data_IF_986256937132
#
_entry.id   IF_986256937132
#
_cell.length_a   1.000
_cell.length_b   1.000
_cell.length_c   1.000
_cell.angle_alpha   90.00
_cell.angle_beta   90.00
_cell.angle_gamma   90.00
#
_symmetry.space_group_name_H-M   'P 1'
#
loop_
_entity.id
_entity.type
_entity.pdbx_description
1 polymer ?
#
# COMPACT_ATOMS: atom_id res chain seq x y z
N UNK A 1 -26.92 -19.46 12.56
CA UNK A 1 -26.05 -19.39 11.26
C UNK A 1 -24.86 -19.95 11.69
N UNK A 2 -24.82 -21.02 11.63
CA UNK A 2 -23.33 -21.48 11.67
C UNK A 2 -22.04 -20.95 10.84
N UNK A 3 -21.74 -19.74 10.90
CA UNK A 3 -20.22 -19.27 9.80
C UNK A 3 -19.27 -20.59 9.99
N UNK A 4 -18.44 -21.07 9.11
CA UNK A 4 -17.82 -21.80 9.22
C UNK A 4 -16.63 -20.84 9.71
N UNK A 5 -15.50 -21.58 10.11
CA UNK A 5 -14.17 -20.83 10.89
C UNK A 5 -13.48 -20.17 9.99
N UNK A 6 -13.50 -20.53 8.50
CA UNK A 6 -12.85 -20.25 7.75
C UNK A 6 -13.50 -18.64 6.86
N UNK A 7 -14.65 -18.55 7.23
CA UNK A 7 -15.81 -17.15 6.46
C UNK A 7 -15.05 -16.24 7.98
N UNK A 8 -15.23 -16.96 9.61
CA UNK A 8 -15.22 -16.49 10.46
C UNK A 8 -13.69 -15.10 10.15
N UNK A 9 -12.52 -16.74 10.02
CA UNK A 9 -11.44 -16.01 9.62
C UNK A 9 -11.21 -14.52 8.81
N UNK A 10 -11.74 -14.86 7.91
CA UNK A 10 -11.91 -14.17 6.23
C UNK A 10 -12.89 -12.91 6.86
N UNK A 11 -13.62 -13.16 7.53
CA UNK A 11 -14.77 -11.66 8.08
C UNK A 11 -13.61 -10.84 9.22
N UNK A 12 -12.90 -11.51 10.05
CA UNK A 12 -12.04 -11.06 10.70
C UNK A 12 -10.84 -9.99 10.16
N UNK A 13 -10.56 -10.79 9.12
CA UNK A 13 -9.05 -10.18 8.10
C UNK A 13 -9.61 -8.64 7.61
N UNK A 14 -10.94 -8.91 7.08
CA UNK A 14 -11.15 -7.47 6.79
C UNK A 14 -11.38 -5.99 7.44
N UNK A 15 -11.72 -6.59 8.76
CA UNK A 15 -12.48 -5.38 9.91
C UNK A 15 -11.53 -4.47 10.58
N UNK A 16 -11.50 -3.52 10.68
CA UNK A 16 -10.20 -2.20 11.13
C UNK A 16 -10.21 -2.52 12.34
N UNK A 17 -11.40 -3.40 13.41
CA UNK A 17 -11.21 -3.99 14.91
C UNK A 17 -10.87 -5.11 15.96
N UNK A 18 -9.68 -5.27 15.83
CA UNK A 18 -9.46 -6.87 15.87
C UNK A 18 -10.13 -6.89 17.66
N UNK A 19 -10.23 -5.81 18.04
CA UNK A 19 -10.66 -6.09 19.79
C UNK A 19 -12.02 -6.45 19.70
N UNK A 20 -13.00 -5.50 19.22
CA UNK A 20 -14.20 -6.16 19.26
C UNK A 20 -14.32 -7.52 18.16
N UNK A 21 -13.64 -8.04 17.05
CA UNK A 21 -13.46 -9.27 17.58
C UNK A 21 -13.16 -10.29 18.09
N UNK A 22 -12.11 -10.13 19.17
CA UNK A 22 -12.05 -10.69 20.23
C UNK A 22 -13.03 -10.75 20.74
N UNK A 23 -13.60 -10.11 21.75
CA UNK A 23 -14.85 -9.70 22.63
C UNK A 23 -16.09 -10.33 22.06
N UNK A 24 -16.14 -10.59 20.74
CA UNK A 24 -17.06 -11.43 19.88
C UNK A 24 -16.91 -12.84 20.59
N UNK A 25 -16.13 -13.19 19.31
CA UNK A 25 -15.33 -14.90 19.95
C UNK A 25 -15.55 -15.15 21.37
N UNK A 26 -15.32 -14.32 22.19
CA UNK A 26 -14.91 -14.38 23.60
C UNK A 26 -16.69 -14.88 24.42
N UNK A 27 -17.43 -14.46 23.79
CA UNK A 27 -18.88 -14.47 24.08
C UNK A 27 -19.76 -15.51 23.36
N UNK A 28 -19.08 -16.05 22.12
CA UNK A 28 -20.27 -17.02 21.27
C UNK A 28 -19.43 -17.98 20.77
N UNK A 29 -17.92 -17.90 21.16
CA UNK A 29 -17.27 -19.42 20.68
C UNK A 29 -16.91 -20.11 22.38
N UNK A 30 -16.65 -21.53 21.99
CA UNK A 30 -16.55 -22.23 23.25
C UNK A 30 -14.75 -22.58 22.86
N UNK A 31 -13.91 -22.77 24.38
CA UNK A 31 -12.79 -22.56 24.50
C UNK A 31 -11.60 -23.61 23.38
N UNK A 32 -12.22 -24.62 23.01
CA UNK A 32 -11.61 -25.11 21.90
C UNK A 32 -12.05 -25.22 20.60
N UNK A 33 -12.75 -24.05 20.08
CA UNK A 33 -12.68 -23.33 18.88
C UNK A 33 -12.07 -22.17 18.53
N UNK A 34 -11.94 -21.70 19.99
CA UNK A 34 -11.14 -20.25 20.32
C UNK A 34 -9.75 -20.64 19.85
N UNK A 35 -9.18 -21.87 20.13
CA UNK A 35 -7.94 -22.46 20.50
C UNK A 35 -7.42 -22.59 18.36
N UNK A 36 -8.37 -23.14 18.33
CA UNK A 36 -7.94 -23.91 16.83
C UNK A 36 -8.24 -23.03 15.95
N UNK A 37 -9.20 -21.44 16.51
CA UNK A 37 -8.76 -20.08 15.12
C UNK A 37 -7.45 -19.86 16.16
N UNK A 38 -7.25 -19.45 17.67
CA UNK A 38 -5.82 -19.11 17.70
C UNK A 38 -4.71 -19.51 16.76
N UNK A 39 -5.07 -20.95 16.31
CA UNK A 39 -3.96 -22.19 15.82
C UNK A 39 -3.89 -21.77 14.52
N UNK A 40 -4.98 -21.60 13.85
CA UNK A 40 -5.06 -21.36 12.35
C UNK A 40 -4.85 -19.68 12.28
N UNK A 41 -5.06 -19.17 13.10
CA UNK A 41 -4.53 -17.30 13.17
C UNK A 41 -2.85 -17.13 13.34
N UNK A 42 -2.91 -18.09 13.87
CA UNK A 42 -1.07 -17.76 14.24
C UNK A 42 -0.45 -19.10 13.25
N UNK A 43 -0.22 -19.91 12.37
CA UNK A 43 0.04 -20.38 11.81
C UNK A 43 -0.13 -19.75 9.91
N UNK A 44 -0.99 -19.08 9.93
CA UNK A 44 -1.05 -17.42 8.87
C UNK A 44 0.52 -16.90 9.61
N UNK A 45 1.58 -17.12 8.90
CA UNK A 45 3.04 -16.11 8.59
C UNK A 45 1.90 -14.75 9.15
N UNK A 46 2.49 -14.01 10.61
CA UNK A 46 1.84 -12.53 10.53
C UNK A 46 2.82 -12.21 9.44
N UNK A 47 2.13 -11.08 9.04
CA UNK A 47 2.51 -10.29 7.74
C UNK A 47 3.62 -9.47 8.34
N UNK A 48 4.52 -9.56 9.33
CA UNK A 48 5.71 -9.92 9.27
C UNK A 48 6.49 -10.68 9.06
N UNK A 49 6.37 -10.72 7.45
CA UNK A 49 7.02 -11.32 6.45
C UNK A 49 7.77 -10.03 5.89
N UNK A 50 9.48 -10.69 6.86
CA UNK A 50 10.67 -10.01 6.95
C UNK A 50 10.68 -8.99 5.78
N UNK A 51 9.77 -7.66 5.57
CA UNK A 51 10.23 -6.86 4.71
C UNK A 51 11.77 -6.86 3.94
N UNK A 52 12.01 -7.24 2.87
CA UNK A 52 12.75 -6.81 2.66
C UNK A 52 12.85 -5.75 1.83
N UNK A 53 13.57 -4.60 1.73
CA UNK A 53 13.52 -3.62 1.10
C UNK A 53 14.15 -3.51 -0.51
N UNK A 54 13.44 -4.42 -1.13
CA UNK A 54 13.89 -4.93 -2.70
C UNK A 54 12.32 -4.62 -3.24
N UNK A 55 12.79 -4.30 -4.63
CA UNK A 55 12.08 -4.26 -5.84
C UNK A 55 10.73 -5.78 -6.01
N UNK A 56 11.09 -7.07 -5.14
CA UNK A 56 10.21 -7.70 -5.62
C UNK A 56 9.17 -8.31 -4.24
N UNK A 57 10.16 -7.72 -3.06
CA UNK A 57 9.57 -7.14 -2.20
C UNK A 57 8.04 -6.51 -1.98
N UNK A 58 8.29 -5.42 -2.67
CA UNK A 58 7.31 -4.61 -2.89
C UNK A 58 5.97 -4.96 -3.88
N UNK A 59 6.52 -5.59 -5.23
CA UNK A 59 6.18 -6.21 -6.34
C UNK A 59 4.53 -7.28 -5.46
N UNK A 60 5.58 -8.22 -4.18
CA UNK A 60 4.76 -8.78 -3.56
C UNK A 60 3.76 -8.17 -3.15
N UNK A 61 3.88 -7.07 -1.99
CA UNK A 61 2.89 -6.57 -1.30
C UNK A 61 2.08 -5.48 -2.47
N UNK A 62 2.54 -4.87 -3.66
CA UNK A 62 1.42 -4.43 -4.06
C UNK A 62 0.53 -5.64 -5.00
N UNK A 63 1.10 -7.07 -5.18
CA UNK A 63 0.10 -7.93 -6.06
C UNK A 63 -1.03 -8.35 -4.96
N UNK A 64 -0.51 -8.37 -3.38
CA UNK A 64 -1.37 -9.05 -2.17
C UNK A 64 -2.56 -8.19 -1.93
N UNK A 65 -2.10 -6.63 -2.05
CA UNK A 65 -2.96 -5.77 -2.12
C UNK A 65 -3.83 -5.50 -3.14
N UNK A 66 -3.29 -6.00 -4.15
CA UNK A 66 -4.87 -6.22 -5.92
C UNK A 66 -4.60 -5.14 -6.67
N UNK A 67 -3.26 -4.76 -6.96
CA UNK A 67 -2.28 -4.50 -7.81
C UNK A 67 -2.60 -5.17 -9.55
N UNK A 68 -2.56 -5.05 -10.58
CA UNK A 68 -3.17 -5.63 -11.97
C UNK A 68 -1.36 -5.45 -12.42
N UNK A 69 -0.66 -4.46 -12.28
CA UNK A 69 0.68 -4.10 -12.56
C UNK A 69 1.43 -3.55 -11.26
N UNK A 70 2.08 -5.27 -10.65
CA UNK A 70 2.47 -5.16 -9.37
C UNK A 70 4.13 -4.24 -9.51
N UNK A 71 4.44 -4.19 -10.83
CA UNK A 71 6.19 -3.75 -11.05
C UNK A 71 5.92 -2.45 -11.15
N UNK A 72 4.25 -1.14 -11.35
CA UNK A 72 4.27 -0.35 -11.05
C UNK A 72 4.81 0.37 -10.29
N UNK A 73 3.99 -0.25 -9.32
CA UNK A 73 4.22 0.17 -8.00
C UNK A 73 5.55 0.32 -7.30
N UNK A 74 6.25 -0.77 -7.58
CA UNK A 74 7.78 -0.94 -7.29
C UNK A 74 8.63 -0.05 -7.95
N UNK A 75 8.07 0.21 -9.09
CA UNK A 75 8.68 1.38 -9.90
C UNK A 75 8.84 2.91 -9.60
N UNK A 76 7.17 3.18 -8.31
CA UNK A 76 7.11 4.34 -8.26
C UNK A 76 8.10 4.06 -6.69
N UNK A 77 7.92 3.15 -6.23
CA UNK A 77 9.11 2.93 -4.55
C UNK A 77 9.98 2.99 -4.60
N UNK A 78 11.06 2.65 -6.18
CA UNK A 78 12.24 3.09 -6.48
C UNK A 78 12.06 4.35 -6.89
N UNK A 79 11.87 5.43 -7.42
CA UNK A 79 11.29 6.59 -7.59
C UNK A 79 11.27 7.44 -6.29
N UNK A 80 10.13 7.54 -5.47
CA UNK A 80 9.88 7.92 -4.89
C UNK A 80 10.51 8.41 -3.74
N UNK A 81 11.20 6.98 -3.24
CA UNK A 81 12.06 6.56 -2.28
C UNK A 81 13.49 6.31 -2.27
N UNK A 82 13.71 6.87 -3.50
CA UNK A 82 14.97 5.87 -4.31
C UNK A 82 15.38 4.57 -3.53
N UNK A 83 14.76 3.94 -3.81
CA UNK A 83 14.90 2.27 -3.15
C UNK A 83 14.92 1.62 -1.90
N UNK A 84 13.76 3.00 -1.13
CA UNK A 84 13.72 2.54 0.13
C UNK A 84 14.44 3.16 0.84
N UNK A 85 15.15 4.13 0.28
CA UNK A 85 16.65 4.28 1.51
C UNK A 85 15.80 6.02 1.61
N UNK A 86 15.24 6.57 1.31
CA UNK A 86 14.66 7.95 1.54
C UNK A 86 13.13 7.75 1.63
N UNK A 87 12.50 7.67 3.30
CA UNK A 87 11.25 7.92 3.17
C UNK A 87 10.75 9.32 3.99
N UNK A 88 9.63 9.47 3.45
CA UNK A 88 9.03 10.81 3.90
C UNK A 88 8.26 10.74 5.32
N UNK A 89 7.79 9.41 5.69
CA UNK A 89 7.52 9.29 7.44
C UNK A 89 8.10 7.50 7.79
N UNK A 90 7.19 7.61 8.61
CA UNK A 90 7.20 5.68 9.26
C UNK A 90 6.76 5.02 8.06
N UNK A 91 7.68 3.84 7.58
CA UNK A 91 6.92 2.97 6.10
C UNK A 91 6.35 3.59 5.16
N UNK A 92 6.76 5.38 5.10
CA UNK A 92 6.26 6.07 3.99
C UNK A 92 6.87 5.81 2.51
N UNK A 93 6.68 5.36 1.49
CA UNK A 93 7.55 5.19 0.52
C UNK A 93 7.19 6.17 -0.61
N UNK A 94 5.81 6.69 -0.67
CA UNK A 94 5.53 7.30 -1.31
C UNK A 94 5.38 8.69 -1.27
N UNK A 95 6.05 9.42 -0.34
CA UNK A 95 5.42 10.95 -0.09
C UNK A 95 3.99 11.00 0.50
N UNK A 96 3.13 10.23 0.85
CA UNK A 96 2.11 10.95 1.28
C UNK A 96 1.60 11.37 2.37
N UNK A 97 1.06 12.33 1.92
CA UNK A 97 0.96 13.23 2.99
C UNK A 97 -0.12 13.36 3.55
N UNK A 98 -0.23 13.69 5.16
CA UNK A 98 -1.40 12.85 6.38
C UNK A 98 -0.74 13.38 7.53
N UNK A 99 -1.62 13.22 8.57
CA UNK A 99 -0.93 12.90 10.04
C UNK A 99 0.28 12.58 9.95
N UNK A 100 1.04 12.51 10.76
CA UNK A 100 2.21 11.63 10.97
C UNK A 100 3.58 12.63 11.18
N UNK A 101 5.01 12.22 10.54
CA UNK A 101 6.12 12.85 10.54
C UNK A 101 5.71 14.07 9.71
N UNK A 102 6.82 14.93 10.57
CA UNK A 102 6.74 16.43 10.15
C UNK A 102 8.27 16.51 9.58
N UNK A 103 8.14 16.69 8.33
CA UNK A 103 10.08 17.70 7.20
C UNK A 103 9.62 18.42 6.59
N UNK A 104 10.90 19.07 6.89
CA UNK A 104 11.26 20.25 6.06
C UNK A 104 11.01 20.01 4.72
N UNK A 105 10.69 20.25 3.45
CA UNK A 105 10.32 19.73 1.90
C UNK A 105 10.21 21.21 1.43
N UNK A 106 10.46 21.36 -0.05
CA UNK A 106 9.89 22.42 -1.02
C UNK A 106 8.55 22.16 -1.89
N UNK A 107 8.34 23.12 -2.39
CA UNK A 107 7.41 22.91 -3.16
C UNK A 107 7.36 24.39 -3.94
N UNK A 108 7.09 24.06 -5.25
CA UNK A 108 7.24 25.28 -6.70
C UNK A 108 5.81 25.39 -6.90
N UNK A 109 5.23 26.65 -6.40
CA UNK A 109 4.15 26.89 -7.27
C UNK A 109 3.89 28.02 -8.10
N UNK A 110 5.20 28.15 -9.18
CA UNK A 110 5.23 28.69 -10.51
C UNK A 110 6.61 29.92 -9.97
N UNK A 111 6.52 30.32 -8.85
CA UNK A 111 7.54 31.27 -8.44
C UNK A 111 9.18 30.73 -8.01
N UNK A 112 9.15 29.82 -8.32
CA UNK A 112 10.44 29.34 -7.92
C UNK A 112 10.52 28.29 -6.21
N UNK A 113 11.22 27.22 -5.72
CA UNK A 113 11.31 26.66 -4.56
C UNK A 113 10.88 27.24 -3.32
N UNK A 114 9.65 27.19 -2.45
CA UNK A 114 9.57 27.25 -1.36
C UNK A 114 9.35 26.76 0.00
N UNK A 115 10.68 27.04 1.04
CA UNK A 115 10.75 26.04 1.90
C UNK A 115 9.79 25.45 2.91
N UNK A 116 8.81 24.52 3.04
CA UNK A 116 7.58 24.69 4.04
C UNK A 116 8.25 23.10 4.79
N UNK A 117 7.50 23.10 6.35
CA UNK A 117 7.05 22.17 6.98
C UNK A 117 6.00 21.71 6.40
N UNK A 118 6.03 19.93 5.89
CA UNK A 118 4.98 19.27 5.44
C UNK A 118 4.95 18.09 6.55
N UNK A 119 3.51 17.91 6.66
CA UNK A 119 2.99 16.06 7.61
C UNK A 119 2.91 15.42 6.64
N UNK A 120 3.86 14.26 6.77
CA UNK A 120 3.44 12.83 6.11
C UNK A 120 3.22 11.62 6.59
N UNK A 121 2.20 11.17 6.40
CA UNK A 121 1.58 10.09 7.11
C UNK A 121 2.66 9.09 7.25
N UNK A 122 2.42 8.69 9.00
CA UNK A 122 3.25 7.58 9.46
C UNK A 122 2.04 5.97 8.59
N UNK A 123 3.00 4.70 8.84
CA UNK A 123 2.29 3.71 8.22
C UNK A 123 3.10 2.77 9.34
N UNK A 124 1.93 1.75 10.12
CA UNK A 124 2.17 0.69 10.46
C UNK A 124 3.47 -0.11 10.22
N UNK A 125 3.11 -1.06 9.04
CA UNK A 125 4.02 -1.79 8.14
C UNK A 125 4.04 -1.35 6.73
N UNK A 126 5.19 -1.47 5.76
CA UNK A 126 5.25 -1.52 4.80
C UNK A 126 3.53 -2.13 3.73
N UNK A 127 3.50 -2.72 4.10
CA UNK A 127 2.22 -3.42 3.71
C UNK A 127 1.03 -2.37 3.61
N UNK A 128 1.25 -1.78 4.59
CA UNK A 128 -0.16 -0.50 5.29
C UNK A 128 0.09 0.61 3.98
N UNK A 129 1.31 0.95 3.20
CA UNK A 129 1.94 1.73 3.14
C UNK A 129 1.29 1.78 1.27
N UNK A 130 1.92 0.17 0.83
CA UNK A 130 1.49 0.04 -0.24
C UNK A 130 -0.24 -0.13 -0.49
N UNK A 131 -0.64 -0.71 -0.10
CA UNK A 131 -2.14 -1.01 0.39
C UNK A 131 -2.82 0.40 0.17
N UNK A 132 -2.72 1.03 0.97
CA UNK A 132 -3.15 2.82 0.77
C UNK A 132 -2.84 3.48 -1.05
N UNK A 133 -1.49 3.12 -1.23
CA UNK A 133 -1.26 3.36 -2.90
C UNK A 133 -2.35 2.91 -3.55
N UNK A 134 -1.87 1.77 -3.72
CA UNK A 134 -3.35 0.54 -4.44
C UNK A 134 -4.63 1.06 -4.23
N UNK A 135 -5.21 0.97 -3.21
CA UNK A 135 -6.30 1.26 -2.91
C UNK A 135 -7.21 2.81 -3.50
N UNK A 136 -6.24 3.75 -3.34
CA UNK A 136 -6.52 5.04 -3.94
C UNK A 136 -6.40 5.19 -5.30
N UNK A 137 -5.11 4.75 -5.58
CA UNK A 137 -4.65 5.01 -7.07
C UNK A 137 -4.78 3.95 -8.35
N UNK A 138 -5.00 2.59 -7.68
CA UNK A 138 -4.95 1.81 -8.46
C UNK A 138 -6.34 1.21 -9.20
N UNK A 139 -6.80 0.88 -7.98
CA UNK A 139 -8.60 0.61 -7.64
C UNK A 139 -9.59 1.71 -8.10
N UNK A 140 -10.25 1.29 -8.13
CA UNK A 140 -11.39 2.59 -7.93
C UNK A 140 -11.92 3.06 -7.01
N UNK A 141 -11.80 4.42 -6.58
CA UNK A 141 -11.62 5.38 -5.77
C UNK A 141 -12.35 6.71 -5.73
N UNK A 142 -13.05 6.68 -5.19
CA UNK A 142 -13.91 8.17 -5.47
C UNK A 142 -14.11 8.89 -6.38
N UNK A 143 -14.50 8.70 -7.33
CA UNK A 143 -14.41 9.11 -8.72
C UNK A 143 -12.65 8.68 -9.48
N UNK A 144 -11.71 8.01 -9.12
CA UNK A 144 -10.96 7.27 -9.74
C UNK A 144 -11.31 6.02 -10.83
N UNK A 145 -10.71 5.56 -11.88
CA UNK A 145 -11.34 4.98 -11.85
C UNK A 145 -10.31 3.71 -11.94
N UNK A 146 -9.17 4.28 -11.08
CA UNK A 146 -7.98 3.69 -11.12
C UNK A 146 -7.24 3.01 -12.35
N UNK A 147 -6.07 3.16 -12.48
CA UNK A 147 -5.17 2.16 -13.52
C UNK A 147 -4.93 0.78 -13.46
N UNK A 148 -6.07 -0.11 -12.59
CA UNK A 148 -6.00 -1.46 -13.13
C UNK A 148 -6.77 -1.43 -13.82
N UNK A 149 -7.37 -0.58 -14.41
CA UNK A 149 -8.33 -0.52 -15.67
C UNK A 149 -7.61 -0.54 -16.77
N UNK A 150 -5.94 -0.62 -16.77
CA UNK A 150 -5.26 -0.41 -18.29
C UNK A 150 -5.19 -1.79 -18.65
N UNK A 151 -4.84 -2.19 -19.69
CA UNK A 151 -4.43 -3.46 -20.74
C UNK A 151 -2.92 -3.78 -20.59
N UNK A 152 -2.46 -2.80 -20.34
CA UNK A 152 -0.70 -2.80 -20.43
C UNK A 152 -0.31 -1.93 -19.21
N UNK A 153 0.93 -2.55 -18.89
CA UNK A 153 1.50 -1.64 -17.45
C UNK A 153 1.94 -0.76 -18.49
N UNK A 154 2.64 -0.31 -18.88
CA UNK A 154 2.61 1.33 -19.85
C UNK A 154 1.47 2.15 -20.42
N UNK A 155 0.64 1.34 -20.34
CA UNK A 155 -0.86 2.21 -20.47
C UNK A 155 -1.33 2.95 -18.63
N UNK A 156 -0.90 1.41 -17.75
CA UNK A 156 -1.13 2.26 -16.31
C UNK A 156 -0.34 2.68 -15.89
N UNK A 157 0.80 3.29 -15.91
CA UNK A 157 1.78 3.99 -15.96
C UNK A 157 1.07 5.74 -16.45
N UNK A 158 1.03 5.74 -18.07
CA UNK A 158 0.35 6.96 -18.37
C UNK A 158 -0.66 7.17 -17.72
N UNK A 159 -2.28 6.40 -17.44
CA UNK A 159 -2.86 6.64 -16.61
C UNK A 159 -2.60 6.89 -15.28
N UNK A 160 -1.53 6.80 -14.57
CA UNK A 160 -1.27 7.26 -13.51
C UNK A 160 -1.00 8.71 -13.72
N UNK A 161 -0.05 9.05 -14.61
CA UNK A 161 -0.09 10.44 -14.26
C UNK A 161 -1.20 11.47 -15.17
N UNK A 162 -1.92 11.11 -15.71
CA UNK A 162 -2.97 11.59 -16.25
C UNK A 162 -3.98 12.19 -14.99
N UNK A 163 -4.15 10.89 -14.47
CA UNK A 163 -4.62 11.19 -13.23
C UNK A 163 -4.22 12.34 -12.05
N UNK A 164 -3.24 12.81 -12.38
CA UNK A 164 -2.62 13.51 -11.29
C UNK A 164 -1.51 13.48 -10.67
N UNK A 165 -1.23 12.07 -10.21
CA UNK A 165 -0.12 11.63 -9.43
C UNK A 165 0.93 12.58 -9.49
N UNK A 166 1.57 12.84 -10.62
CA UNK A 166 2.63 13.71 -10.50
C UNK A 166 2.25 14.65 -11.50
N UNK A 167 3.06 15.70 -11.25
CA UNK A 167 3.13 16.84 -12.26
C UNK A 167 4.73 16.49 -13.19
N UNK A 168 5.65 15.84 -12.93
CA UNK A 168 7.13 15.75 -13.45
C UNK A 168 6.72 15.35 -15.20
N UNK A 169 6.67 16.46 -16.19
CA UNK A 169 6.27 15.70 -17.27
C UNK A 169 7.35 14.37 -17.82
N UNK A 170 8.00 13.98 -17.21
CA UNK A 170 9.07 12.88 -17.96
C UNK A 170 9.09 11.78 -16.25
N UNK A 171 7.56 11.67 -16.04
CA UNK A 171 6.88 10.41 -14.91
C UNK A 171 6.91 9.41 -15.58
N UNK A 172 5.78 9.34 -16.39
CA UNK A 172 5.51 8.17 -17.11
C UNK A 172 6.57 7.40 -17.91
N UNK A 173 7.98 8.25 -18.08
CA UNK A 173 9.09 7.40 -19.26
C UNK A 173 10.37 6.90 -18.03
N UNK A 174 10.14 7.81 -16.65
CA UNK A 174 10.84 7.40 -15.79
C UNK A 174 10.04 5.56 -15.13
N UNK A 175 9.22 5.74 -15.44
CA UNK A 175 7.99 4.84 -14.18
C UNK A 175 8.37 3.33 -15.61
N UNK A 176 8.54 3.90 -16.75
CA UNK A 176 7.86 2.46 -17.84
C UNK A 176 9.88 2.16 -18.47
N UNK A 177 10.96 2.93 -17.56
CA UNK A 177 12.40 2.74 -17.56
C UNK A 177 12.75 2.01 -16.65
N UNK A 178 11.60 2.06 -15.50
CA UNK A 178 12.46 0.99 -14.37
C UNK A 178 11.74 -0.19 -14.57
N UNK A 179 10.53 0.07 -14.97
CA UNK A 179 9.73 -1.67 -15.11
C UNK A 179 10.23 -2.34 -15.89
N UNK A 180 11.14 -1.66 -17.31
CA UNK A 180 11.91 -2.48 -18.08
C UNK A 180 13.42 -2.69 -17.76
N UNK A 181 13.91 -2.33 -17.27
CA UNK A 181 14.98 -2.49 -16.21
C UNK A 181 14.34 -4.27 -15.42
N UNK A 182 13.50 -4.34 -15.13
CA UNK A 182 13.46 -5.49 -13.54
C UNK A 182 12.58 -6.32 -14.38
N UNK A 183 12.16 -6.36 -15.26
CA UNK A 183 11.17 -7.29 -16.33
C UNK A 183 11.63 -8.59 -16.45
#
# INVERSE_FOLDING_TARGET
MIISLIDAAKYFKELPHQVKACEYLQQNVDDSTLTEFATLYRDEPSKETKYANTWKSIEGLARDAGAKFPELAAAQWALESAYGSRLSGQNNFFGIKGQGTVKQTWEDYGNGPVYINAEFQDFDTPYDCVNYLVSRWYKDYKGYAGVNRAETREEAARLLKAEGYATDPNYTSKLIKLMNRYA
#
